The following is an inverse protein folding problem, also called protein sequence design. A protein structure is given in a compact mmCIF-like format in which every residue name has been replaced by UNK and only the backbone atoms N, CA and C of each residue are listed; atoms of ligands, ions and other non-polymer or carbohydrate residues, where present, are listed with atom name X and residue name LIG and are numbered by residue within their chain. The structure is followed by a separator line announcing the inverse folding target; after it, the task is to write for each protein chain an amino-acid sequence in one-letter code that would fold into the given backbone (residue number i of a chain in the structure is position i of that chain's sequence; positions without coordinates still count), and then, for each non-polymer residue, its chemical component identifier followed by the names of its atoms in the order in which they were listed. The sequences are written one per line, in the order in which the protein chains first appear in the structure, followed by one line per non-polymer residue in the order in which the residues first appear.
data_IF_632946236805
#
_entry.id   IF_632946236805
#
_cell.length_a   1.000
_cell.length_b   1.000
_cell.length_c   1.000
_cell.angle_alpha   90.00
_cell.angle_beta   90.00
_cell.angle_gamma   90.00
#
_symmetry.space_group_name_H-M   'P 1'
#
loop_
_entity.id
_entity.type
_entity.pdbx_description
1 polymer ?
#
# COMPACT_ATOMS: atom_id res chain seq x y z
N UNK A 1 -6.40 6.87 -78.26
CA UNK A 1 -6.26 7.65 -79.46
C UNK A 1 -6.88 8.65 -78.55
N UNK A 2 -6.83 10.44 -78.42
CA UNK A 2 -5.72 10.90 -78.75
C UNK A 2 -4.98 11.70 -77.52
N UNK A 3 -3.94 12.33 -77.76
CA UNK A 3 -3.06 12.80 -77.03
C UNK A 3 -3.67 14.43 -77.36
N UNK A 4 -3.69 15.05 -76.00
CA UNK A 4 -3.12 16.80 -76.14
C UNK A 4 -2.83 17.55 -75.25
N UNK A 5 -1.10 17.67 -75.25
CA UNK A 5 -0.46 18.93 -74.81
C UNK A 5 -0.67 20.31 -75.01
N UNK A 6 -0.97 20.89 -74.29
CA UNK A 6 -0.39 22.36 -74.40
C UNK A 6 0.09 23.23 -72.74
N UNK A 7 1.72 23.00 -72.62
CA UNK A 7 2.46 24.60 -73.01
C UNK A 7 2.07 25.36 -71.73
N UNK A 8 3.51 25.75 -71.58
CA UNK A 8 3.92 26.96 -70.11
C UNK A 8 3.84 28.21 -70.70
N UNK A 9 3.49 28.54 -69.50
CA UNK A 9 4.32 30.29 -69.64
C UNK A 9 4.63 30.56 -68.37
N UNK A 10 5.88 31.24 -68.59
CA UNK A 10 6.44 32.23 -67.36
C UNK A 10 6.29 33.40 -67.04
N UNK A 11 5.87 33.81 -66.51
CA UNK A 11 5.54 35.49 -66.31
C UNK A 11 7.21 35.75 -64.93
N UNK A 12 7.91 36.07 -65.12
CA UNK A 12 9.23 36.75 -63.74
C UNK A 12 8.56 38.02 -63.84
N UNK A 13 8.84 38.13 -62.62
CA UNK A 13 8.15 39.67 -62.04
C UNK A 13 9.74 39.65 -60.85
N UNK A 14 10.53 40.52 -61.01
CA UNK A 14 11.15 41.05 -59.73
C UNK A 14 11.11 41.88 -59.02
N UNK A 15 10.81 42.47 -58.10
CA UNK A 15 10.63 43.10 -57.18
C UNK A 15 11.47 42.97 -55.74
N UNK A 16 12.66 43.88 -55.45
CA UNK A 16 14.00 43.72 -54.85
C UNK A 16 13.25 43.56 -53.11
N UNK A 17 14.32 43.46 -52.02
CA UNK A 17 13.90 43.76 -50.37
C UNK A 17 13.64 44.93 -49.78
N UNK A 18 12.79 44.71 -49.00
CA UNK A 18 12.93 45.74 -47.62
C UNK A 18 13.26 45.00 -46.83
N UNK A 19 14.71 45.70 -46.19
CA UNK A 19 14.82 44.48 -44.88
C UNK A 19 14.19 45.69 -43.75
N UNK A 20 13.56 44.86 -43.28
CA UNK A 20 13.18 45.54 -42.00
C UNK A 20 13.54 44.71 -41.03
N UNK A 21 14.47 44.88 -40.38
CA UNK A 21 15.07 44.03 -39.04
C UNK A 21 14.31 44.87 -37.81
N UNK A 22 13.16 43.41 -37.16
CA UNK A 22 13.11 43.66 -35.55
C UNK A 22 13.15 41.73 -35.59
N UNK A 23 14.67 42.19 -34.89
CA UNK A 23 14.62 40.66 -34.03
C UNK A 23 14.12 40.66 -32.40
N UNK A 24 13.23 40.38 -32.51
CA UNK A 24 12.56 39.63 -31.63
C UNK A 24 13.04 38.29 -31.56
N UNK A 25 14.18 38.20 -30.79
CA UNK A 25 14.10 36.33 -30.80
C UNK A 25 13.18 36.26 -29.24
N UNK A 26 11.83 35.84 -29.97
CA UNK A 26 10.79 35.13 -29.09
C UNK A 26 10.90 33.83 -28.58
N UNK A 27 12.21 33.44 -27.88
CA UNK A 27 11.91 32.10 -27.85
C UNK A 27 10.71 31.22 -28.01
N UNK A 28 10.33 30.25 -28.64
CA UNK A 28 9.01 29.58 -28.61
C UNK A 28 9.13 29.21 -26.95
N UNK A 29 7.07 29.86 -25.98
CA UNK A 29 7.63 29.39 -24.98
C UNK A 29 7.44 27.88 -24.88
N UNK A 30 8.30 27.04 -24.43
CA UNK A 30 8.50 25.63 -24.27
C UNK A 30 7.04 25.26 -23.58
N UNK A 31 6.50 24.29 -24.64
CA UNK A 31 5.12 24.04 -24.64
C UNK A 31 4.63 23.11 -22.86
N UNK A 32 3.85 23.47 -22.11
CA UNK A 32 3.46 23.68 -20.69
C UNK A 32 3.86 21.95 -20.51
N UNK A 33 4.68 21.51 -19.83
CA UNK A 33 4.89 20.18 -19.36
C UNK A 33 4.01 19.74 -18.78
N UNK A 34 3.57 18.56 -19.27
CA UNK A 34 2.66 17.57 -18.72
C UNK A 34 3.27 16.33 -17.92
N UNK A 35 2.78 15.75 -16.69
CA UNK A 35 3.29 14.50 -15.92
C UNK A 35 1.53 14.24 -15.80
N UNK A 36 2.04 12.50 -16.09
CA UNK A 36 1.02 11.78 -15.76
C UNK A 36 1.24 11.13 -14.45
N UNK A 37 0.41 10.49 -14.06
CA UNK A 37 0.66 9.83 -12.54
C UNK A 37 -0.55 9.30 -12.00
N UNK A 38 -0.32 7.88 -11.86
CA UNK A 38 -1.08 6.40 -10.85
C UNK A 38 -1.22 6.99 -10.17
N UNK A 39 -2.11 6.91 -9.24
CA UNK A 39 -2.15 6.82 -7.45
C UNK A 39 -2.81 6.09 -7.57
N UNK A 40 -2.62 5.27 -6.34
CA UNK A 40 -3.33 4.41 -5.51
C UNK A 40 -4.75 4.77 -5.61
N UNK A 41 -5.52 3.91 -5.30
CA UNK A 41 -6.76 3.53 -4.52
C UNK A 41 -6.85 3.79 -2.70
N UNK A 42 -6.73 5.16 -1.83
CA UNK A 42 -6.92 5.44 -0.48
C UNK A 42 -7.61 5.28 0.09
N UNK A 43 -8.99 6.23 -0.62
CA UNK A 43 -10.27 6.67 -0.16
C UNK A 43 -11.14 5.71 -0.37
N UNK A 44 -12.28 5.94 -0.02
CA UNK A 44 -13.47 5.35 -0.09
C UNK A 44 -13.85 4.93 -1.91
N UNK A 45 -13.43 5.50 -2.59
CA UNK A 45 -13.58 4.83 -3.60
C UNK A 45 -12.82 5.57 -4.87
N UNK A 46 -12.53 5.58 -5.88
CA UNK A 46 -11.29 5.68 -6.97
C UNK A 46 -11.88 7.37 -7.19
N UNK A 47 -13.07 7.50 -7.25
CA UNK A 47 -13.44 9.16 -7.46
C UNK A 47 -13.58 10.17 -6.65
N UNK A 48 -13.72 9.40 -4.87
CA UNK A 48 -13.11 10.50 -4.11
C UNK A 48 -11.91 10.78 -3.75
N UNK A 49 -10.85 9.39 -4.01
CA UNK A 49 -9.28 9.79 -4.70
C UNK A 49 -9.07 10.74 -5.45
N UNK A 50 -10.13 11.01 -6.47
CA UNK A 50 -9.75 12.16 -7.46
C UNK A 50 -9.88 13.37 -6.91
N UNK A 51 -11.23 13.50 -6.35
CA UNK A 51 -11.85 14.66 -5.76
C UNK A 51 -10.45 15.05 -3.98
N UNK A 52 -9.84 14.18 -3.84
CA UNK A 52 -8.86 14.44 -2.74
C UNK A 52 -7.86 14.92 -3.80
N UNK A 53 -7.51 14.73 -4.37
CA UNK A 53 -5.93 15.06 -4.94
C UNK A 53 -6.17 16.03 -5.86
N UNK A 54 -6.95 15.98 -6.41
CA UNK A 54 -7.35 17.06 -7.78
C UNK A 54 -6.84 18.69 -7.17
N UNK A 55 -7.12 19.30 -6.15
CA UNK A 55 -6.89 20.13 -5.54
C UNK A 55 -5.21 20.67 -5.08
N UNK A 56 -5.01 19.74 -4.87
CA UNK A 56 -3.35 19.74 -4.56
C UNK A 56 -2.57 20.02 -6.12
N UNK A 57 -3.12 19.02 -7.15
CA UNK A 57 -2.40 19.01 -8.39
C UNK A 57 -2.54 20.47 -9.25
N UNK A 58 -3.57 20.73 -8.92
CA UNK A 58 -4.26 22.48 -9.46
C UNK A 58 -3.12 23.58 -8.39
N UNK A 59 -2.88 23.56 -7.31
CA UNK A 59 -2.01 23.96 -6.10
C UNK A 59 -0.52 23.60 -7.40
N UNK A 60 -0.08 22.43 -7.35
CA UNK A 60 1.08 22.01 -8.16
C UNK A 60 1.43 22.62 -9.26
N UNK A 61 0.05 22.54 -9.80
CA UNK A 61 -0.27 23.59 -11.68
C UNK A 61 0.45 24.99 -11.36
N UNK A 62 -0.25 25.64 -10.26
CA UNK A 62 0.05 27.11 -10.28
C UNK A 62 0.68 27.63 -9.82
N UNK A 63 1.65 26.66 -9.04
CA UNK A 63 3.18 26.74 -8.58
C UNK A 63 4.49 26.89 -9.49
N UNK A 64 4.31 26.27 -10.61
CA UNK A 64 4.95 25.14 -11.61
C UNK A 64 4.89 25.64 -12.80
N UNK A 65 3.50 26.09 -13.09
CA UNK A 65 3.02 25.86 -14.32
C UNK A 65 3.05 24.43 -15.30
N UNK A 66 3.30 23.53 -14.50
CA UNK A 66 3.13 21.49 -14.81
C UNK A 66 2.29 21.09 -14.35
N UNK A 67 1.50 20.74 -15.87
CA UNK A 67 -0.13 19.71 -15.00
C UNK A 67 0.11 18.37 -15.23
N UNK A 68 -0.64 18.02 -13.97
CA UNK A 68 -0.38 16.57 -13.68
C UNK A 68 -1.86 16.22 -13.93
N UNK A 69 -2.19 15.33 -14.68
CA UNK A 69 -2.92 14.59 -14.87
C UNK A 69 -3.34 12.87 -14.35
N UNK A 70 -3.92 12.91 -13.04
CA UNK A 70 -4.13 11.54 -12.62
C UNK A 70 -4.97 10.77 -12.96
N UNK A 71 -4.54 9.31 -12.84
CA UNK A 71 -5.48 8.21 -12.62
C UNK A 71 -5.31 7.55 -11.30
N UNK A 72 -6.42 7.70 -11.00
CA UNK A 72 -6.50 6.22 -9.82
C UNK A 72 -6.76 5.11 -10.08
N UNK A 73 -5.87 4.18 -9.39
CA UNK A 73 -6.02 2.43 -10.36
C UNK A 73 -6.04 1.77 -8.45
N UNK A 74 -7.12 0.53 -9.20
CA UNK A 74 -7.62 -0.23 -7.83
C UNK A 74 -6.47 -1.35 -7.10
N UNK A 75 -6.40 -1.09 -6.34
CA UNK A 75 -5.08 -2.18 -5.67
C UNK A 75 -5.08 -3.21 -6.74
N UNK A 76 -5.93 -4.11 -6.52
CA UNK A 76 -6.27 -5.62 -7.31
C UNK A 76 -5.76 -5.26 -8.62
N UNK A 77 -5.01 -4.05 -9.42
CA UNK A 77 -5.17 -4.48 -10.37
C UNK A 77 -3.58 -3.80 -10.58
N UNK A 78 -2.99 -2.45 -9.95
CA UNK A 78 -2.09 -1.71 -9.77
C UNK A 78 -1.05 -2.41 -10.11
N UNK A 79 -0.57 -3.34 -9.39
CA UNK A 79 0.51 -4.53 -9.22
C UNK A 79 0.48 -4.87 -10.70
N UNK A 80 0.00 -5.54 -11.40
CA UNK A 80 0.15 -5.79 -12.93
C UNK A 80 0.20 -5.05 -13.89
N UNK A 81 -1.06 -3.99 -13.56
CA UNK A 81 -0.23 -2.33 -14.71
C UNK A 81 0.93 -1.68 -14.40
N UNK A 82 1.49 -2.07 -13.32
CA UNK A 82 3.11 -1.78 -12.84
C UNK A 82 3.95 -2.54 -13.88
N UNK A 83 3.50 -4.26 -13.55
CA UNK A 83 4.80 -5.26 -14.63
C UNK A 83 4.64 -4.93 -15.79
N UNK A 84 3.25 -5.03 -16.54
CA UNK A 84 3.20 -4.44 -17.42
C UNK A 84 3.83 -3.27 -18.35
N UNK A 85 3.58 -1.99 -17.42
CA UNK A 85 4.28 -0.92 -18.09
C UNK A 85 5.53 -1.20 -18.00
N UNK A 86 6.16 -1.44 -17.28
CA UNK A 86 7.71 -2.01 -16.21
C UNK A 86 8.55 -2.79 -18.11
N UNK A 87 7.44 -3.93 -18.37
CA UNK A 87 7.70 -5.01 -19.55
C UNK A 87 7.56 -3.80 -21.23
N UNK A 88 6.85 -3.31 -21.22
CA UNK A 88 6.33 -2.48 -22.12
C UNK A 88 7.27 -1.40 -22.59
N UNK A 89 7.39 -0.45 -21.57
CA UNK A 89 7.88 1.00 -21.31
C UNK A 89 6.82 1.85 -21.91
N UNK A 90 5.66 1.47 -21.86
CA UNK A 90 4.35 2.66 -21.43
C UNK A 90 4.13 2.47 -20.52
N UNK A 91 4.48 3.57 -19.40
CA UNK A 91 4.11 3.89 -18.13
C UNK A 91 3.72 5.41 -17.95
N UNK A 92 3.35 5.64 -16.61
CA UNK A 92 3.22 7.43 -16.21
C UNK A 92 4.11 7.81 -15.87
N UNK A 93 4.30 8.88 -15.71
CA UNK A 93 6.11 9.53 -15.42
C UNK A 93 6.11 9.33 -14.03
N UNK A 94 4.99 9.73 -12.81
CA UNK A 94 5.38 9.39 -11.20
C UNK A 94 4.15 8.04 -11.06
N UNK A 95 4.02 7.63 -10.58
CA UNK A 95 3.34 6.01 -9.63
C UNK A 95 3.42 6.06 -8.43
N UNK A 96 2.17 5.59 -7.60
CA UNK A 96 1.80 5.40 -6.29
C UNK A 96 2.83 3.45 -6.56
N UNK A 97 3.39 3.23 -5.50
CA UNK A 97 3.54 1.36 -5.16
C UNK A 97 3.86 1.17 -3.79
N UNK A 98 2.90 -0.36 -4.25
CA UNK A 98 2.88 -0.29 -2.18
C UNK A 98 4.62 -0.73 -1.86
N UNK A 99 4.85 0.27 -0.46
CA UNK A 99 6.17 -0.22 -0.35
C UNK A 99 6.82 -1.50 -0.37
N UNK A 100 5.92 -2.67 0.25
CA UNK A 100 6.27 -4.28 -0.09
C UNK A 100 6.43 -4.65 -1.14
N UNK A 101 6.27 -3.80 -2.58
CA UNK A 101 6.86 -3.95 -3.82
C UNK A 101 7.64 -3.43 -4.14
N UNK A 102 8.54 -2.66 -3.32
CA UNK A 102 9.50 -1.84 -3.86
C UNK A 102 11.18 -2.61 -4.53
N UNK A 103 11.18 -3.82 -3.52
CA UNK A 103 12.26 -4.20 -4.16
C UNK A 103 12.00 -5.40 -5.43
N UNK A 104 11.50 -5.89 -5.48
CA UNK A 104 10.45 -6.37 -6.67
C UNK A 104 10.43 -5.49 -7.74
N UNK A 105 10.08 -4.55 -7.60
CA UNK A 105 9.85 -3.51 -8.99
C UNK A 105 11.28 -2.97 -9.19
N UNK A 106 11.96 -2.79 -7.93
CA UNK A 106 13.48 -2.29 -8.36
C UNK A 106 14.30 -3.17 -9.20
N UNK A 107 14.51 -4.19 -9.00
CA UNK A 107 14.70 -5.62 -9.77
C UNK A 107 14.37 -6.16 -10.90
N UNK A 108 12.99 -5.17 -11.80
CA UNK A 108 12.79 -4.50 -13.01
C UNK A 108 13.48 -3.69 -13.50
N UNK A 109 14.31 -2.73 -12.72
CA UNK A 109 15.20 -1.49 -13.29
C UNK A 109 14.13 -0.95 -14.35
N UNK A 110 12.88 -0.72 -13.97
CA UNK A 110 12.02 -0.15 -14.99
C UNK A 110 11.92 1.94 -14.14
N UNK A 111 12.51 1.91 -13.10
CA UNK A 111 11.93 2.65 -11.91
C UNK A 111 13.50 3.44 -12.28
N UNK A 112 13.47 4.91 -12.01
CA UNK A 112 14.59 5.64 -11.52
C UNK A 112 15.42 5.20 -10.32
N UNK A 113 16.67 5.32 -9.63
CA UNK A 113 16.93 5.23 -8.29
C UNK A 113 17.12 6.28 -7.67
N UNK A 114 16.31 6.61 -6.31
CA UNK A 114 16.79 8.11 -5.60
C UNK A 114 18.36 7.33 -5.09
N UNK A 115 19.36 7.76 -5.21
CA UNK A 115 20.80 7.52 -5.13
C UNK A 115 20.71 9.23 -4.18
N UNK A 116 21.84 9.09 -3.81
CA UNK A 116 22.10 10.44 -2.76
C UNK A 116 22.00 11.95 -3.50
N UNK A 117 22.20 12.48 -4.94
CA UNK A 117 21.71 13.57 -5.76
C UNK A 117 20.09 13.22 -6.06
N UNK A 118 19.43 12.16 -6.19
CA UNK A 118 18.23 12.23 -6.70
C UNK A 118 17.53 12.50 -5.67
N UNK A 119 17.86 11.74 -3.96
CA UNK A 119 16.98 12.22 -2.83
C UNK A 119 17.48 13.55 -2.44
N UNK A 120 18.65 14.63 -2.36
CA UNK A 120 18.71 16.08 -2.78
C UNK A 120 17.35 16.57 -3.78
N UNK A 121 17.78 16.49 -4.92
CA UNK A 121 16.80 16.91 -5.51
C UNK A 121 15.13 17.02 -4.63
N UNK A 122 14.90 16.21 -4.03
CA UNK A 122 13.52 15.97 -3.26
C UNK A 122 13.52 16.17 -2.21
N UNK A 123 14.75 16.45 -1.52
CA UNK A 123 14.57 17.58 -0.25
C UNK A 123 15.36 16.98 1.02
N UNK A 124 16.32 16.00 0.61
CA UNK A 124 17.19 14.70 1.20
C UNK A 124 16.06 13.90 1.61
N UNK A 125 17.45 13.05 2.27
CA UNK A 125 16.78 11.55 2.82
C UNK A 125 16.67 11.73 4.39
N UNK A 126 17.37 12.60 4.57
CA UNK A 126 17.07 13.09 6.90
C UNK A 126 15.95 13.69 6.84
N UNK A 127 14.98 13.87 6.05
CA UNK A 127 13.93 14.42 5.97
C UNK A 127 12.83 13.25 6.24
N UNK A 128 12.86 12.07 5.23
CA UNK A 128 11.93 11.06 5.82
C UNK A 128 12.31 10.41 7.04
N UNK A 129 11.56 9.50 7.38
CA UNK A 129 11.07 8.72 8.65
C UNK A 129 11.91 7.43 8.56
N UNK A 130 13.11 6.70 8.84
CA UNK A 130 14.03 6.22 8.60
C UNK A 130 13.27 4.57 8.22
N UNK A 131 12.17 3.72 8.98
CA UNK A 131 11.64 2.89 8.23
C UNK A 131 10.74 2.99 7.57
N UNK A 132 10.12 3.98 7.04
CA UNK A 132 9.72 4.27 5.95
C UNK A 132 10.67 4.34 4.61
N UNK A 133 11.63 4.95 4.78
CA UNK A 133 12.69 4.82 3.80
C UNK A 133 13.59 3.59 3.69
N UNK A 134 13.24 3.39 4.31
CA UNK A 134 14.35 1.76 4.81
C UNK A 134 13.45 0.65 3.68
N UNK A 135 12.07 1.03 3.84
CA UNK A 135 11.06 -0.12 2.73
C UNK A 135 10.47 0.59 1.61
N UNK A 136 11.69 1.38 0.75
CA UNK A 136 11.39 1.90 -0.40
C UNK A 136 12.45 1.33 -1.42
N UNK A 137 12.63 0.23 -1.27
CA UNK A 137 13.72 -0.75 -2.10
C UNK A 137 14.37 -1.80 -1.47
N UNK A 138 15.00 -2.56 -2.44
CA UNK A 138 15.77 -3.81 -1.74
C UNK A 138 17.06 -3.12 -0.68
N UNK A 139 17.07 -4.02 0.20
CA UNK A 139 17.99 -4.41 1.60
C UNK A 139 19.76 -3.87 0.45
N UNK A 140 20.49 -2.97 1.46
CA UNK A 140 21.71 -2.37 0.88
C UNK A 140 21.40 -1.24 -0.42
N UNK A 141 20.87 -1.10 -0.97
CA UNK A 141 20.57 -0.37 -2.10
C UNK A 141 19.93 1.22 -1.92
N UNK A 142 20.56 2.04 -3.40
CA UNK A 142 19.55 3.06 -3.09
C UNK A 142 18.32 2.74 -3.29
N UNK A 143 17.42 3.53 -2.59
CA UNK A 143 16.12 3.23 -2.43
C UNK A 143 15.12 3.83 -4.40
N UNK A 144 14.40 2.84 -4.91
CA UNK A 144 14.07 3.28 -6.28
C UNK A 144 12.69 3.99 -5.87
N UNK A 145 11.99 4.39 -5.08
CA UNK A 145 11.38 5.47 -4.56
C UNK A 145 11.27 5.99 -3.45
N UNK A 146 10.55 7.10 -3.09
CA UNK A 146 9.98 7.81 -1.66
C UNK A 146 8.97 7.63 -1.10
N UNK A 147 9.06 7.43 0.21
CA UNK A 147 7.78 7.46 1.03
C UNK A 147 6.93 8.37 0.92
N UNK A 148 5.85 8.01 0.44
CA UNK A 148 4.48 9.04 1.04
C UNK A 148 3.50 9.34 1.72
N UNK A 149 3.03 7.72 2.28
CA UNK A 149 2.13 7.41 3.12
C UNK A 149 3.02 6.50 4.01
N UNK A 150 2.63 6.64 5.38
CA UNK A 150 2.90 5.45 6.27
C UNK A 150 2.12 4.92 6.99
N UNK A 151 1.88 3.76 7.53
CA UNK A 151 0.51 2.67 7.68
C UNK A 151 1.50 2.11 8.75
N UNK A 152 0.51 1.21 9.54
CA UNK A 152 0.48 0.14 10.42
C UNK A 152 -0.56 -0.50 10.87
N UNK A 153 -0.51 -1.64 10.91
CA UNK A 153 -1.57 -2.14 11.82
C UNK A 153 -2.53 -2.10 12.96
N UNK A 154 -3.07 -1.88 13.09
CA UNK A 154 -3.88 -1.87 14.49
C UNK A 154 -5.00 -2.71 14.75
N UNK A 155 -5.33 -2.85 15.97
CA UNK A 155 -6.58 -3.61 16.60
C UNK A 155 -7.79 -3.04 16.78
N UNK A 156 -8.95 -2.54 16.11
CA UNK A 156 -9.96 -1.38 16.36
C UNK A 156 -10.84 -2.51 16.79
N UNK A 157 -11.67 -2.09 17.98
CA UNK A 157 -12.98 -2.65 18.38
C UNK A 157 -14.08 -1.64 18.90
N UNK A 158 -15.39 -2.42 18.43
CA UNK A 158 -15.99 -1.49 19.12
C UNK A 158 -16.35 -1.36 20.59
N UNK A 159 -16.77 -0.14 20.93
CA UNK A 159 -16.78 -0.03 22.55
C UNK A 159 -18.07 -0.68 22.72
N UNK A 160 -19.27 0.04 22.26
CA UNK A 160 -20.18 -0.41 22.65
C UNK A 160 -20.57 -2.14 23.02
N UNK A 161 -20.03 -2.40 21.47
CA UNK A 161 -19.98 -4.08 21.94
C UNK A 161 -19.46 -4.53 23.25
N UNK A 162 -18.02 -4.32 23.20
CA UNK A 162 -17.08 -4.76 24.62
C UNK A 162 -17.95 -4.48 25.99
N UNK A 163 -18.38 -2.98 26.21
CA UNK A 163 -19.38 -3.22 27.12
C UNK A 163 -20.32 -3.84 27.04
N UNK A 164 -21.05 -4.02 26.70
CA UNK A 164 -22.45 -5.05 26.46
C UNK A 164 -22.20 -6.50 26.84
N UNK A 165 -20.65 -6.76 26.67
CA UNK A 165 -19.98 -8.29 26.85
C UNK A 165 -19.33 -8.37 27.55
N UNK A 166 -19.13 -7.47 28.99
CA UNK A 166 -18.90 -7.38 29.82
C UNK A 166 -16.89 -7.16 29.42
N UNK A 167 -16.37 -7.08 28.46
CA UNK A 167 -15.12 -6.76 28.09
C UNK A 167 -14.53 -5.42 28.39
N UNK A 168 -13.55 -4.95 29.94
CA UNK A 168 -13.19 -3.97 30.51
C UNK A 168 -11.96 -3.09 29.53
N UNK A 169 -11.24 -4.24 28.78
CA UNK A 169 -10.14 -3.60 27.88
C UNK A 169 -9.98 -4.22 26.45
N UNK A 170 -9.01 -3.89 25.35
CA UNK A 170 -8.99 -4.37 24.64
C UNK A 170 -7.67 -5.97 24.52
N UNK A 171 -7.70 -6.77 23.90
CA UNK A 171 -6.84 -7.68 24.35
C UNK A 171 -5.21 -7.25 23.76
N UNK A 172 -4.05 -7.79 24.39
CA UNK A 172 -2.93 -7.67 24.13
C UNK A 172 -2.48 -9.18 23.89
N UNK A 173 -3.48 -10.25 23.94
CA UNK A 173 -2.67 -11.46 23.60
C UNK A 173 -3.68 -12.17 22.47
N UNK A 174 -3.09 -13.05 21.36
CA UNK A 174 -3.85 -13.44 20.81
C UNK A 174 -5.13 -14.30 21.88
N UNK A 175 -4.70 -14.91 22.65
CA UNK A 175 -5.55 -15.36 23.52
C UNK A 175 -6.66 -14.94 23.86
N UNK A 176 -6.45 -13.76 24.87
CA UNK A 176 -7.57 -12.87 25.12
C UNK A 176 -8.40 -12.08 23.90
N UNK A 177 -7.34 -12.62 22.89
CA UNK A 177 -8.36 -11.78 21.38
C UNK A 177 -9.65 -12.62 21.12
N UNK A 178 -8.95 -14.42 21.68
CA UNK A 178 -10.45 -15.35 21.08
C UNK A 178 -10.97 -14.78 22.04
N UNK A 179 -10.94 -14.83 23.16
CA UNK A 179 -12.03 -15.09 24.73
C UNK A 179 -12.89 -13.95 24.24
N UNK A 180 -12.25 -12.56 24.07
CA UNK A 180 -13.30 -11.64 23.65
C UNK A 180 -14.52 -11.87 22.31
N UNK A 181 -13.28 -12.50 20.76
CA UNK A 181 -14.45 -12.71 20.20
C UNK A 181 -15.44 -13.77 20.41
N UNK A 182 -15.05 -14.71 21.37
CA UNK A 182 -16.58 -15.56 22.05
C UNK A 182 -17.05 -15.23 22.65
N UNK A 183 -16.73 -13.92 23.24
CA UNK A 183 -17.83 -12.86 23.80
C UNK A 183 -18.93 -12.16 23.35
N UNK A 184 -18.21 -12.19 22.50
CA UNK A 184 -18.98 -10.72 21.34
C UNK A 184 -19.60 -11.90 20.01
N UNK A 185 -18.94 -13.35 19.76
CA UNK A 185 -19.85 -13.71 18.85
C UNK A 185 -21.21 -13.88 18.79
N UNK A 186 -22.71 -14.24 18.93
CA UNK A 186 -23.84 -14.32 18.90
C UNK A 186 -24.46 -14.48 17.43
N UNK A 187 -25.59 -14.77 17.39
CA UNK A 187 -26.76 -15.65 16.36
C UNK A 187 -26.12 -14.51 14.99
N UNK A 188 -26.36 -13.39 14.93
CA UNK A 188 -26.00 -12.11 13.85
C UNK A 188 -24.72 -11.63 13.98
N UNK A 189 -23.86 -11.45 15.29
CA UNK A 189 -22.73 -10.79 15.75
C UNK A 189 -21.51 -11.33 15.63
N UNK A 190 -19.83 -11.35 14.94
CA UNK A 190 -19.04 -12.18 15.12
C UNK A 190 -18.36 -11.28 16.12
N UNK A 191 -17.21 -12.17 16.55
CA UNK A 191 -16.25 -11.13 17.16
C UNK A 191 -15.36 -10.75 16.17
N UNK A 192 -15.05 -11.16 15.08
CA UNK A 192 -13.54 -10.82 14.29
C UNK A 192 -13.94 -10.83 13.01
N UNK A 193 -13.60 -9.95 11.57
CA UNK A 193 -14.27 -9.57 10.66
C UNK A 193 -12.52 -9.82 9.98
N UNK A 194 -12.62 -10.69 8.78
CA UNK A 194 -11.18 -11.57 8.09
C UNK A 194 -11.70 -10.92 6.46
N UNK A 195 -10.82 -10.41 5.74
CA UNK A 195 -10.88 -10.78 4.29
C UNK A 195 -10.07 -12.04 3.81
N UNK A 196 -11.38 -13.15 3.82
CA UNK A 196 -10.18 -14.48 3.69
C UNK A 196 -9.94 -14.66 2.24
N UNK A 197 -10.89 -13.36 1.15
CA UNK A 197 -10.69 -13.53 -0.22
C UNK A 197 -9.27 -12.62 -0.66
N UNK A 198 -8.73 -11.89 0.70
CA UNK A 198 -7.79 -10.69 0.09
C UNK A 198 -6.21 -11.53 0.20
N UNK A 199 -5.83 -11.42 -1.07
CA UNK A 199 -4.51 -12.48 -1.29
C UNK A 199 -3.32 -11.38 -0.28
N UNK A 200 -3.23 -9.70 -0.62
CA UNK A 200 -2.00 -9.22 0.13
C UNK A 200 -2.66 -9.40 1.74
N UNK A 201 -3.65 -8.96 2.41
CA UNK A 201 -4.08 -9.28 3.46
C UNK A 201 -3.79 -10.59 4.22
N UNK A 202 -3.66 -11.48 3.45
CA UNK A 202 -3.83 -12.85 4.08
C UNK A 202 -1.97 -13.10 3.97
N UNK A 203 -1.20 -12.47 3.17
CA UNK A 203 0.07 -12.31 3.44
C UNK A 203 0.74 -11.11 4.23
N UNK A 204 0.19 -10.60 4.62
CA UNK A 204 0.71 -9.14 5.48
C UNK A 204 0.06 -9.76 7.25
N UNK A 205 -0.63 -10.46 7.13
CA UNK A 205 -0.97 -11.65 8.59
C UNK A 205 -0.46 -12.93 8.70
N UNK A 206 -0.01 -13.51 7.39
CA UNK A 206 0.88 -14.70 7.44
C UNK A 206 2.52 -13.78 8.40
N UNK A 207 2.84 -12.96 7.44
CA UNK A 207 4.18 -12.15 7.63
C UNK A 207 4.27 -12.29 9.29
N UNK A 208 3.10 -11.35 9.81
CA UNK A 208 2.71 -10.55 11.16
C UNK A 208 2.95 -12.08 12.44
N UNK A 209 2.20 -12.95 12.02
CA UNK A 209 2.20 -14.44 12.88
C UNK A 209 3.66 -14.64 12.26
N UNK A 210 4.00 -15.19 11.07
CA UNK A 210 5.49 -15.94 11.26
C UNK A 210 6.38 -15.53 11.80
N UNK A 211 6.65 -13.91 12.39
CA UNK A 211 7.71 -13.45 13.17
C UNK A 211 7.46 -13.68 14.64
N UNK A 212 6.14 -13.66 14.92
CA UNK A 212 5.74 -13.98 16.50
C UNK A 212 6.28 -15.37 16.45
N UNK A 213 6.11 -16.44 15.54
CA UNK A 213 6.43 -17.67 15.39
C UNK A 213 7.49 -18.01 15.40
N UNK A 214 8.51 -17.40 15.13
CA UNK A 214 10.20 -17.35 14.79
C UNK A 214 9.83 -18.13 13.16
N UNK A 215 9.05 -18.04 12.47
CA UNK A 215 9.27 -17.51 10.62
C UNK A 215 10.03 -16.94 10.28
N UNK A 216 11.04 -17.29 9.46
CA UNK A 216 11.44 -16.55 8.08
C UNK A 216 10.68 -16.92 6.77
N UNK A 217 10.53 -15.88 5.58
CA UNK A 217 9.93 -16.25 4.78
C UNK A 217 10.65 -16.71 3.47
N UNK A 218 12.04 -16.31 3.79
CA UNK A 218 13.64 -16.46 3.17
C UNK A 218 14.31 -16.45 3.61
N UNK A 219 15.06 -16.82 3.36
CA UNK A 219 16.50 -17.51 4.30
C UNK A 219 17.87 -16.24 3.63
N UNK A 220 18.49 -16.10 4.01
CA UNK A 220 19.64 -15.23 4.09
C UNK A 220 20.10 -14.97 3.16
N UNK A 221 20.14 -16.12 1.88
CA UNK A 221 20.02 -16.20 0.48
C UNK A 221 19.18 -15.64 -0.66
N UNK A 222 18.26 -15.04 0.23
CA UNK A 222 16.71 -14.80 -0.28
C UNK A 222 16.24 -16.36 -0.98
N UNK A 223 16.55 -17.17 -0.75
CA UNK A 223 15.53 -18.69 -0.94
C UNK A 223 14.51 -18.31 -0.62
N UNK A 224 13.12 -19.15 -0.92
CA UNK A 224 12.02 -19.41 0.23
C UNK A 224 11.76 -20.21 0.95
N UNK A 225 11.18 -19.91 1.89
CA UNK A 225 11.27 -20.77 3.39
C UNK A 225 10.08 -20.92 3.91
N UNK A 226 9.15 -21.24 3.20
CA UNK A 226 7.21 -20.53 3.10
C UNK A 226 6.61 -21.80 4.10
N UNK A 227 6.79 -23.22 4.03
CA UNK A 227 6.88 -24.64 4.37
C UNK A 227 7.31 -24.83 5.95
N UNK A 228 8.27 -24.44 6.84
CA UNK A 228 9.31 -24.26 7.85
C UNK A 228 7.89 -24.31 8.92
N UNK A 229 8.03 -25.24 9.72
CA UNK A 229 7.28 -25.47 11.00
C UNK A 229 6.94 -24.73 11.73
N UNK A 230 7.38 -23.53 11.50
CA UNK A 230 7.21 -21.95 11.99
C UNK A 230 6.43 -21.32 11.27
N UNK A 231 5.99 -20.82 9.93
CA UNK A 231 5.56 -20.45 8.86
C UNK A 231 4.23 -21.04 8.79
N UNK A 232 3.99 -22.55 9.00
CA UNK A 232 2.96 -23.75 9.30
C UNK A 232 1.88 -23.37 10.38
N UNK A 233 2.81 -23.43 10.97
CA UNK A 233 2.10 -22.80 12.74
C UNK A 233 1.28 -21.70 13.02
N UNK A 234 2.28 -21.03 12.05
CA UNK A 234 1.86 -19.29 12.51
C UNK A 234 0.66 -19.19 11.39
N UNK A 235 0.51 -19.69 9.96
CA UNK A 235 -0.73 -19.57 9.18
C UNK A 235 -1.76 -20.50 9.78
N UNK A 236 -1.46 -21.54 10.72
CA UNK A 236 -2.42 -22.40 10.65
C UNK A 236 -3.29 -21.61 11.78
N UNK A 237 -2.71 -20.90 13.18
CA UNK A 237 -3.19 -20.25 14.31
C UNK A 237 -4.41 -19.19 13.40
N UNK A 238 -3.75 -18.38 12.04
CA UNK A 238 -4.70 -17.46 11.78
C UNK A 238 -5.81 -17.83 11.01
N UNK A 239 -5.82 -18.83 10.52
CA UNK A 239 -6.56 -19.48 9.42
C UNK A 239 -7.50 -19.91 11.04
N UNK A 240 -6.97 -20.78 12.16
CA UNK A 240 -7.85 -21.25 13.28
C UNK A 240 -8.96 -19.89 13.68
N UNK A 241 -9.07 -19.07 13.94
CA UNK A 241 -9.15 -18.01 13.98
C UNK A 241 -10.88 -18.22 13.64
N UNK A 242 -11.04 -18.72 11.98
CA UNK A 242 -12.36 -19.03 11.46
C UNK A 242 -12.21 -20.70 11.72
N UNK A 243 -11.86 -21.68 11.85
CA UNK A 243 -12.21 -22.73 11.59
C UNK A 243 -12.08 -23.48 13.09
N UNK A 244 -11.32 -22.96 14.04
CA UNK A 244 -11.32 -23.79 15.06
C UNK A 244 -12.17 -22.72 16.57
N UNK A 245 -11.54 -21.43 16.54
CA UNK A 245 -12.13 -20.54 17.46
C UNK A 245 -13.69 -19.84 17.43
N UNK A 246 -13.99 -20.08 15.96
CA UNK A 246 -15.48 -19.36 15.33
C UNK A 246 -15.49 -18.12 15.62
N UNK A 247 -15.10 -17.54 15.80
CA UNK A 247 -15.04 -15.94 16.20
C UNK A 247 -15.15 -15.20 15.00
N UNK A 248 -15.01 -15.85 13.75
CA UNK A 248 -14.84 -14.78 12.30
C UNK A 248 -16.37 -15.68 11.42
N UNK A 249 -16.69 -15.24 10.75
CA UNK A 249 -18.26 -15.35 9.95
C UNK A 249 -17.34 -16.04 9.04
N UNK A 250 -17.77 -17.45 8.49
CA UNK A 250 -17.31 -18.53 7.35
C UNK A 250 -17.27 -17.08 6.31
N UNK A 251 -18.43 -16.72 5.73
CA UNK A 251 -18.70 -16.12 4.60
C UNK A 251 -17.48 -14.82 4.14
N UNK A 252 -16.70 -14.53 5.66
CA UNK A 252 -15.62 -14.01 5.51
C UNK A 252 -14.57 -14.09 4.07
N UNK A 253 -14.58 -15.75 3.86
CA UNK A 253 -13.75 -16.39 3.36
C UNK A 253 -13.83 -15.62 1.98
N UNK A 254 -15.06 -15.34 1.22
CA UNK A 254 -15.30 -14.05 -0.02
C UNK A 254 -15.05 -12.73 0.25
N UNK A 255 -14.17 -12.19 1.14
CA UNK A 255 -14.18 -11.07 1.78
C UNK A 255 -12.71 -10.81 0.85
N UNK A 256 -12.86 -9.69 0.13
CA UNK A 256 -11.43 -9.07 -0.59
C UNK A 256 -11.27 -7.76 -0.95
N UNK A 257 -12.77 -7.13 -0.57
CA UNK A 257 -12.42 -5.53 -0.73
C UNK A 257 -13.61 -4.55 0.09
N UNK A 258 -12.63 -4.54 1.24
CA UNK A 258 -13.05 -3.91 2.70
C UNK A 258 -14.58 -4.28 3.30
N UNK A 259 -15.04 -5.64 3.15
CA UNK A 259 -15.90 -6.00 3.52
C UNK A 259 -16.43 -5.85 4.76
N UNK A 260 -15.27 -6.25 5.59
CA UNK A 260 -14.68 -6.29 6.83
C UNK A 260 -14.82 -5.24 7.69
N UNK A 261 -14.19 -3.54 6.68
CA UNK A 261 -14.74 -2.76 7.14
C UNK A 261 -16.09 -2.47 7.34
N UNK A 262 -16.43 -2.41 5.97
CA UNK A 262 -18.43 -2.09 6.47
C UNK A 262 -18.79 -2.96 7.45
N UNK A 263 -18.87 -4.18 7.68
CA UNK A 263 -19.33 -5.24 8.75
C UNK A 263 -18.99 -4.61 10.21
N UNK A 264 -17.82 -4.14 10.21
CA UNK A 264 -17.32 -3.04 11.75
C UNK A 264 -17.95 -1.94 11.87
N UNK A 265 -18.02 -1.05 10.73
CA UNK A 265 -18.94 0.23 10.45
C UNK A 265 -20.53 -0.17 11.14
N UNK A 266 -20.96 -1.00 10.35
CA UNK A 266 -22.15 -1.68 10.93
C UNK A 266 -22.75 -2.15 11.93
N UNK A 267 -21.37 -2.16 12.51
CA UNK A 267 -21.69 -2.70 14.30
C UNK A 267 -22.42 -4.29 14.15
N UNK A 268 -22.18 -5.11 13.04
CA UNK A 268 -21.72 -6.58 12.39
C UNK A 268 -20.81 -7.57 13.67
N UNK A 269 -19.32 -6.56 13.72
CA UNK A 269 -18.38 -7.51 14.41
C UNK A 269 -17.63 -6.40 15.23
N UNK A 270 -17.28 -7.29 16.32
CA UNK A 270 -16.90 -6.46 17.42
C UNK A 270 -15.58 -5.83 17.58
N UNK A 271 -14.56 -6.63 16.28
CA UNK A 271 -13.03 -6.27 16.07
C UNK A 271 -12.90 -6.35 14.81
N UNK A 272 -11.72 -5.61 14.33
CA UNK A 272 -11.04 -5.65 13.03
C UNK A 272 -9.79 -5.65 13.34
N UNK A 273 -9.10 -6.35 12.62
CA UNK A 273 -7.39 -6.00 12.53
C UNK A 273 -7.00 -5.32 10.64
N UNK A 274 -6.97 -3.99 10.97
CA UNK A 274 -6.42 -3.23 9.76
C UNK A 274 -5.83 -2.15 9.74
N UNK A 275 -5.23 -1.69 8.54
CA UNK A 275 -4.39 -0.45 8.29
C UNK A 275 -5.27 0.96 8.92
N UNK A 276 -4.61 2.03 9.05
CA UNK A 276 -5.50 3.27 9.28
C UNK A 276 -6.99 3.55 8.51
N UNK A 277 -7.91 2.86 9.15
CA UNK A 277 -9.12 3.11 9.03
C UNK A 277 -10.36 4.03 8.85
N UNK A 278 -9.82 4.53 10.15
CA UNK A 278 -10.74 5.68 10.56
C UNK A 278 -11.59 6.26 9.18
N UNK A 279 -10.57 7.15 8.51
CA UNK A 279 -11.16 7.70 7.56
C UNK A 279 -12.58 6.87 6.74
N UNK A 280 -12.39 5.95 6.57
CA UNK A 280 -13.10 5.07 5.86
C UNK A 280 -14.44 4.50 6.97
N UNK A 281 -13.98 4.19 8.17
CA UNK A 281 -15.09 4.05 9.14
C UNK A 281 -16.17 5.49 9.31
N UNK A 282 -15.42 6.92 9.26
CA UNK A 282 -15.99 8.28 9.32
C UNK A 282 -17.60 8.13 8.00
N UNK A 283 -16.51 7.58 6.61
CA UNK A 283 -17.05 7.61 5.58
C UNK A 283 -18.47 6.85 5.77
N UNK A 284 -18.17 6.05 6.81
CA UNK A 284 -19.51 4.88 6.57
C UNK A 284 -20.75 5.32 7.63
N UNK A 285 -20.40 6.59 8.60
CA UNK A 285 -20.83 7.12 9.70
C UNK A 285 -20.75 6.39 11.04
N UNK A 286 -19.74 5.72 10.98
CA UNK A 286 -19.04 5.77 12.44
C UNK A 286 -18.61 6.64 12.85
N UNK A 287 -19.14 7.16 14.38
CA UNK A 287 -18.77 8.24 15.14
C UNK A 287 -17.29 7.52 15.43
N UNK A 288 -15.73 8.22 15.85
CA UNK A 288 -14.84 8.69 15.94
C UNK A 288 -14.61 7.80 17.78
N UNK A 289 -15.77 7.88 18.30
CA UNK A 289 -16.26 7.62 20.12
C UNK A 289 -16.66 6.46 19.92
N UNK A 290 -17.44 5.92 18.99
CA UNK A 290 -17.60 4.39 18.77
C UNK A 290 -16.46 3.43 19.08
N UNK A 291 -15.90 3.62 18.53
CA UNK A 291 -14.40 2.60 18.20
C UNK A 291 -13.44 2.98 19.35
N UNK A 292 -12.39 1.93 19.73
CA UNK A 292 -11.15 2.33 20.28
C UNK A 292 -10.28 1.15 19.47
N UNK A 293 -8.99 1.97 19.62
CA UNK A 293 -7.79 1.71 18.85
C UNK A 293 -6.74 1.08 19.83
N UNK A 294 -6.32 0.16 19.35
CA UNK A 294 -4.72 -0.76 20.05
C UNK A 294 -4.05 -1.17 19.46
N UNK A 295 -2.92 -1.88 19.77
CA UNK A 295 -1.92 -2.37 19.32
C UNK A 295 -2.45 -3.73 18.66
N UNK A 296 -2.08 -4.56 17.61
CA UNK A 296 -2.17 -5.97 17.52
C UNK A 296 -1.27 -6.43 18.59
N UNK A 297 -2.44 -7.72 18.82
CA UNK A 297 -1.86 -8.72 20.05
C UNK A 297 -1.14 -9.41 19.97
N UNK A 298 0.21 -9.58 20.82
CA UNK A 298 1.29 -10.73 20.45
C UNK A 298 0.68 -12.01 20.81
N UNK A 299 1.60 -12.95 20.73
CA UNK A 299 1.71 -14.42 21.25
C UNK A 299 1.93 -13.98 22.91
N UNK A 300 1.16 -14.65 23.65
CA UNK A 300 1.46 -14.65 24.84
C UNK A 300 2.46 -15.33 25.66
N UNK A 301 2.65 -16.75 24.91
CA UNK A 301 4.18 -17.56 25.11
C UNK A 301 4.59 -17.69 23.73
N UNK A 302 5.58 -16.88 23.17
CA UNK A 302 6.14 -16.72 21.64
C UNK A 302 7.11 -18.17 21.92
N UNK A 303 7.05 -18.67 21.09
CA UNK A 303 8.56 -20.05 20.99
C UNK A 303 9.88 -19.69 20.55
N UNK A 304 10.52 -20.69 20.85
CA UNK A 304 11.83 -19.60 20.47
C UNK A 304 12.11 -19.62 19.34
N UNK A 305 12.81 -18.37 19.11
CA UNK A 305 12.75 -17.24 17.78
C UNK A 305 11.84 -16.45 17.35
N UNK A 306 10.50 -16.25 18.49
CA UNK A 306 9.50 -15.46 18.32
C UNK A 306 9.78 -14.00 18.43
N UNK A 307 9.63 -12.93 17.55
CA UNK A 307 9.99 -11.52 17.65
C UNK A 307 8.56 -10.92 18.15
N UNK A 308 8.99 -9.78 18.78
CA UNK A 308 7.48 -8.94 19.00
C UNK A 308 7.31 -8.18 18.06
N UNK A 309 6.73 -9.04 16.75
CA UNK A 309 6.52 -8.00 16.08
C UNK A 309 4.86 -8.08 15.44
N UNK A 310 4.40 -7.21 15.44
CA UNK A 310 2.22 -7.10 15.67
C UNK A 310 2.25 -6.45 14.90
N UNK A 311 3.16 -5.78 13.75
CA UNK A 311 2.62 -5.16 12.22
C UNK A 311 3.35 -5.25 11.16
N UNK A 312 3.31 -5.55 10.01
CA UNK A 312 4.06 -5.23 8.91
C UNK A 312 4.73 -3.40 8.91
N UNK A 313 5.67 -3.10 8.10
CA UNK A 313 5.68 -1.74 8.14
C UNK A 313 4.95 -1.63 6.90
N UNK A 314 3.64 -1.11 6.33
CA UNK A 314 3.35 -0.37 5.85
C UNK A 314 3.21 1.00 5.23
N UNK A 315 2.85 1.23 3.92
CA UNK A 315 2.86 2.18 3.26
C UNK A 315 2.78 2.03 1.82
N UNK A 316 2.97 3.64 1.56
CA UNK A 316 2.53 3.75 0.11
C UNK A 316 4.03 4.64 -0.13
N UNK A 317 4.73 4.36 -1.60
CA UNK A 317 5.54 4.85 -2.24
C UNK A 317 5.89 5.78 -3.39
N UNK A 318 6.05 6.52 -3.67
CA UNK A 318 5.86 7.38 -5.15
C UNK A 318 7.07 7.13 -5.78
N UNK A 319 7.08 6.15 -6.96
CA UNK A 319 8.15 5.99 -7.86
C UNK A 319 8.02 6.93 -9.73
N UNK A 320 9.78 7.23 -9.76
CA UNK A 320 10.05 7.46 -10.98
C UNK A 320 9.98 6.44 -12.35
N UNK A 321 8.62 6.55 -13.28
CA UNK A 321 9.64 5.56 -14.47
C UNK A 321 10.90 6.19 -14.91
N UNK A 322 11.95 5.04 -15.52
CA UNK A 322 12.49 5.75 -16.12
C UNK A 322 12.50 6.01 -17.53
N UNK A 323 11.72 5.80 -18.24
CA UNK A 323 11.42 5.96 -19.45
C UNK A 323 10.47 7.34 -19.36
N UNK A 324 10.28 8.44 -18.56
CA UNK A 324 9.97 9.66 -18.39
C UNK A 324 10.32 10.75 -18.84
N UNK A 325 10.05 11.40 -19.95
CA UNK A 325 10.99 12.19 -20.82
C UNK A 325 11.44 13.37 -19.92
N UNK A 326 10.01 13.54 -18.49
CA UNK A 326 10.12 15.06 -17.91
C UNK A 326 10.92 14.28 -16.68
N UNK A 327 11.69 14.41 -16.52
CA UNK A 327 12.24 13.94 -15.31
C UNK A 327 12.43 14.46 -13.99
N UNK A 328 12.96 16.08 -15.06
CA UNK A 328 13.23 16.93 -13.48
C UNK A 328 11.50 17.74 -12.92
N UNK A 329 10.47 17.44 -13.85
CA UNK A 329 9.21 18.10 -13.49
C UNK A 329 8.55 16.72 -12.50
N UNK A 330 8.74 15.69 -13.11
CA UNK A 330 8.69 14.32 -11.92
C UNK A 330 9.70 14.48 -10.66
N UNK A 331 10.46 14.86 -10.60
CA UNK A 331 11.03 15.11 -9.32
C UNK A 331 10.61 16.26 -8.31
N UNK A 332 10.40 17.20 -9.28
CA UNK A 332 9.58 18.38 -8.52
C UNK A 332 8.55 18.06 -8.31
N UNK A 333 7.33 16.94 -8.74
CA UNK A 333 6.08 16.84 -8.14
C UNK A 333 6.28 15.92 -7.35
N UNK A 334 7.29 15.28 -6.71
CA UNK A 334 7.20 14.46 -5.69
C UNK A 334 8.00 14.81 -4.89
N UNK A 335 8.97 16.26 -4.72
CA UNK A 335 9.24 16.62 -3.88
C UNK A 335 8.06 17.23 -3.26
N UNK A 336 7.15 18.02 -4.15
CA UNK A 336 5.89 18.41 -3.80
C UNK A 336 5.03 17.77 -2.75
N UNK A 337 4.56 16.89 -3.22
CA UNK A 337 3.75 15.91 -2.67
C UNK A 337 4.32 15.10 -1.34
N UNK A 338 5.42 15.38 -1.22
CA UNK A 338 6.07 14.95 0.45
C UNK A 338 6.84 16.10 0.58
N UNK A 339 6.35 17.28 0.57
CA UNK A 339 6.44 18.72 1.52
C UNK A 339 5.76 18.17 2.41
N UNK A 340 6.24 19.44 3.37
CA UNK A 340 5.49 19.10 5.11
C UNK A 340 3.84 19.84 5.05
N UNK A 341 3.47 20.85 4.47
CA UNK A 341 1.79 20.65 3.66
C UNK A 341 1.48 19.96 2.78
N UNK A 342 2.07 19.37 2.50
CA UNK A 342 1.37 17.79 1.47
C UNK A 342 1.44 16.55 2.90
N UNK A 343 2.08 16.70 3.27
CA UNK A 343 1.90 15.43 4.14
C UNK A 343 1.36 15.96 5.18
N UNK A 344 0.73 16.90 5.82
CA UNK A 344 -0.45 17.30 6.22
C UNK A 344 -1.64 17.13 5.87
N UNK A 345 -1.72 17.78 4.53
CA UNK A 345 -3.38 17.52 4.22
C UNK A 345 -3.79 16.21 3.50
N UNK A 346 -2.69 15.68 2.99
CA UNK A 346 -2.78 14.42 2.16
C UNK A 346 -2.79 13.47 3.65
N UNK A 347 -2.30 13.39 4.52
CA UNK A 347 -2.42 12.30 5.20
C UNK A 347 -3.26 12.60 6.60
N UNK A 348 -3.80 13.58 7.13
CA UNK A 348 -4.68 13.81 7.87
C UNK A 348 -5.99 13.42 7.05
N UNK A 349 -5.86 13.68 5.57
CA UNK A 349 -7.88 13.29 4.76
C UNK A 349 -7.79 12.02 4.96
N UNK A 350 -6.27 11.00 4.34
CA UNK A 350 -6.87 9.92 4.44
C UNK A 350 -6.65 8.83 5.39
N UNK A 351 -6.18 9.89 6.72
CA UNK A 351 -5.98 9.05 8.40
C UNK A 351 -4.77 8.29 8.31
N UNK A 352 -4.00 7.80 7.31
CA UNK A 352 -2.48 7.80 7.46
C UNK A 352 -1.23 8.90 8.36
N UNK A 353 -0.38 8.43 8.03
CA UNK A 353 0.61 8.78 9.13
C UNK A 353 2.18 9.45 8.36
N UNK A 354 2.03 10.43 8.48
CA UNK A 354 3.57 11.20 7.61
C UNK A 354 4.52 10.47 7.07
N UNK A 355 5.13 10.63 5.93
CA UNK A 355 6.42 9.83 5.77
C UNK A 355 7.30 11.04 6.46
N UNK A 356 7.44 11.99 6.71
CA UNK A 356 9.14 13.32 6.79
C UNK A 356 8.58 13.36 8.56
N UNK A 357 9.51 13.77 8.78
CA UNK A 357 9.82 13.44 10.23
C UNK A 357 9.27 15.19 10.71
N UNK A 358 9.25 16.00 9.92
CA UNK A 358 8.90 17.60 10.46
C UNK A 358 7.76 17.47 10.88
N UNK A 359 6.87 17.01 10.18
CA UNK A 359 5.33 16.90 10.62
C UNK A 359 4.55 15.96 11.81
N UNK A 360 5.59 14.95 11.75
CA UNK A 360 5.50 13.86 12.79
C UNK A 360 4.57 14.08 14.39
N UNK A 361 4.51 15.71 14.63
CA UNK A 361 4.38 15.96 16.09
C UNK A 361 2.89 16.69 15.87
N UNK A 362 2.59 16.94 14.86
CA UNK A 362 1.29 17.96 14.24
C UNK A 362 0.18 17.80 14.50
N UNK A 363 -0.64 18.25 15.55
CA UNK A 363 -1.85 18.72 15.86
C UNK A 363 -2.69 17.28 15.04
N UNK A 364 -2.68 17.53 13.98
CA UNK A 364 -3.65 16.69 13.09
C UNK A 364 -3.25 14.79 12.96
N UNK A 365 -1.98 14.84 14.18
CA UNK A 365 -1.84 13.06 14.01
C UNK A 365 -1.76 13.16 15.76
N UNK A 366 -2.56 13.77 15.91
CA UNK A 366 -2.30 13.28 18.01
C UNK A 366 -4.13 12.76 18.40
N UNK A 367 -4.67 12.50 17.13
CA UNK A 367 -5.79 11.46 17.71
C UNK A 367 -5.08 9.92 17.96
N UNK A 368 -6.43 9.67 18.98
CA UNK A 368 -5.78 8.13 19.27
C UNK A 368 -5.20 6.71 18.57
N UNK A 369 -5.56 7.06 17.31
CA UNK A 369 -6.05 5.91 16.00
C UNK A 369 -4.30 6.41 15.42
N UNK A 370 -3.78 7.50 15.42
CA UNK A 370 -2.39 8.01 14.98
C UNK A 370 -1.53 7.53 15.56
N UNK A 371 -1.83 8.07 17.45
CA UNK A 371 -0.87 7.61 18.39
C UNK A 371 -0.34 5.82 18.28
N UNK A 372 -1.43 5.28 18.41
CA UNK A 372 -1.46 4.09 18.11
C UNK A 372 -0.83 3.58 17.23
N UNK A 373 -0.78 3.61 15.83
CA UNK A 373 -0.34 3.71 14.54
C UNK A 373 1.31 3.99 14.82
N UNK A 374 1.45 4.92 14.96
CA UNK A 374 2.75 5.91 15.05
C UNK A 374 3.68 4.67 16.25
N UNK A 375 3.22 4.51 17.33
CA UNK A 375 3.52 3.43 18.15
C UNK A 375 3.94 2.36 17.79
N UNK A 376 3.34 1.84 16.85
CA UNK A 376 3.62 0.73 16.41
C UNK A 376 4.75 0.30 15.11
N UNK A 377 4.09 1.49 14.55
CA UNK A 377 5.51 1.51 13.48
C UNK A 377 6.83 1.97 13.90
N UNK A 378 7.08 2.42 15.45
CA UNK A 378 8.06 2.96 15.60
C UNK A 378 8.70 2.12 16.72
N UNK A 379 8.48 0.67 16.72
CA UNK A 379 8.41 0.03 17.70
C UNK A 379 8.31 -1.23 17.53
N UNK A 380 7.47 -1.74 16.81
CA UNK A 380 6.76 -3.00 16.49
C UNK A 380 6.83 -3.44 15.55
N UNK A 381 6.56 -2.69 14.23
CA UNK A 381 6.40 -3.04 13.42
C UNK A 381 7.77 -3.37 12.64
N UNK A 382 7.69 -4.60 11.27
CA UNK A 382 9.30 -4.93 10.37
C UNK A 382 8.44 -4.78 9.01
N UNK A 383 9.63 -4.19 8.17
CA UNK A 383 9.46 -4.43 7.01
C UNK A 383 9.25 -5.95 6.46
N UNK A 384 8.35 -6.09 5.56
CA UNK A 384 8.88 -7.50 4.87
C UNK A 384 9.52 -7.53 4.38
N UNK A 385 9.91 -8.98 3.68
CA UNK A 385 11.50 -9.18 3.30
C UNK A 385 11.53 -8.64 1.66
N UNK A 386 12.83 -7.60 2.07
CA UNK A 386 13.24 -6.61 1.29
C UNK A 386 14.29 -7.52 0.06
N UNK A 387 13.34 -8.76 -0.69
CA UNK A 387 13.83 -9.26 -1.98
C UNK A 387 13.43 -9.06 -2.88
N UNK A 388 13.72 -9.60 -4.36
CA UNK A 388 13.59 -9.05 -5.57
C UNK A 388 11.77 -10.04 -5.39
N UNK A 389 11.93 -11.36 -5.18
CA UNK A 389 10.88 -12.12 -5.09
C UNK A 389 9.98 -11.97 -4.19
N UNK A 390 9.86 -10.97 -3.22
CA UNK A 390 8.70 -10.44 -2.70
C UNK A 390 7.41 -9.95 -2.93
N UNK A 391 6.68 -9.86 -3.96
CA UNK A 391 5.71 -9.92 -4.16
C UNK A 391 5.04 -10.60 -4.93
N UNK A 392 6.01 -11.98 -5.05
CA UNK A 392 5.65 -13.56 -5.64
C UNK A 392 5.34 -14.15 -3.70
N UNK A 393 6.21 -13.87 -3.35
CA UNK A 393 5.35 -14.19 -1.53
C UNK A 393 4.19 -13.77 -1.38
N UNK A 394 4.00 -12.60 -1.34
CA UNK A 394 2.67 -12.00 -1.09
C UNK A 394 2.01 -12.55 -2.25
N UNK A 395 1.64 -12.73 -3.59
CA UNK A 395 0.62 -13.74 -4.03
C UNK A 395 0.47 -14.79 -3.96
N UNK A 396 1.87 -15.41 -3.46
CA UNK A 396 1.27 -17.39 -3.41
C UNK A 396 0.87 -17.95 -1.89
N UNK A 397 1.88 -17.46 -1.32
CA UNK A 397 1.22 -17.27 0.01
C UNK A 397 0.01 -16.69 0.44
N UNK A 398 -0.48 -15.84 0.43
CA UNK A 398 -1.91 -15.27 0.00
C UNK A 398 -2.69 -16.16 -0.61
N UNK A 399 -2.59 -16.41 -1.73
CA UNK A 399 -3.20 -17.53 -2.08
C UNK A 399 -3.74 -18.86 -1.82
N UNK A 400 -2.45 -19.22 -1.21
CA UNK A 400 -2.49 -20.20 -0.35
C UNK A 400 -3.35 -20.21 0.83
N UNK A 401 -3.32 -18.88 1.54
CA UNK A 401 -4.33 -18.66 2.64
C UNK A 401 -6.11 -18.31 2.14
N UNK A 402 -6.15 -18.08 1.09
CA UNK A 402 -6.78 -17.78 0.78
C UNK A 402 -8.08 -19.15 0.31
N UNK A 403 -7.55 -20.68 -0.22
CA UNK A 403 -7.78 -21.45 -0.33
C UNK A 403 -8.01 -22.09 0.70
N UNK A 404 -7.06 -21.95 1.67
CA UNK A 404 -7.30 -22.71 3.08
C UNK A 404 -8.73 -22.16 3.43
N UNK A 405 -9.04 -20.61 3.62
CA UNK A 405 -10.20 -20.22 4.35
C UNK A 405 -11.24 -21.04 3.49
N UNK A 406 -11.10 -20.51 1.76
CA UNK A 406 -12.44 -21.66 1.18
C UNK A 406 -13.13 -23.02 1.64
N UNK A 407 -11.58 -23.62 2.33
CA UNK A 407 -11.99 -25.05 2.17
C UNK A 407 -12.57 -24.81 4.05
N UNK A 408 -12.61 -24.01 4.63
CA UNK A 408 -13.07 -23.97 6.10
C UNK A 408 -14.43 -23.45 5.89
N UNK A 409 -14.51 -22.28 4.99
CA UNK A 409 -16.60 -21.64 3.81
C UNK A 409 -16.88 -22.72 3.38
N UNK A 410 -16.31 -23.72 3.19
CA UNK A 410 -17.28 -24.91 2.73
C UNK A 410 -17.63 -26.27 3.62
N UNK A 411 -17.01 -25.88 5.33
CA UNK A 411 -16.97 -26.94 5.86
C UNK A 411 -16.29 -28.37 6.19
N UNK A 412 -14.85 -27.62 5.05
CA UNK A 412 -13.74 -28.88 5.68
C UNK A 412 -12.75 -28.43 6.50
N UNK A 413 -12.53 -29.01 7.49
CA UNK A 413 -11.58 -28.93 8.02
C UNK A 413 -9.88 -28.91 7.69
N UNK A 414 -9.71 -27.65 8.31
CA UNK A 414 -8.08 -27.45 7.58
C UNK A 414 -6.88 -28.34 8.99
N UNK A 415 -6.18 -28.79 8.88
CA UNK A 415 -5.22 -29.38 9.54
C UNK A 415 -3.68 -28.46 8.95
N UNK A 416 -2.64 -28.85 9.82
CA UNK A 416 -1.51 -28.72 9.79
C UNK A 416 -0.69 -29.37 8.71
N UNK A 417 -1.25 -30.07 8.45
CA UNK A 417 -0.97 -31.33 6.66
C UNK A 417 -1.35 -30.51 5.36
N UNK A 418 -2.64 -29.70 5.90
CA UNK A 418 -2.83 -29.17 4.77
C UNK A 418 -2.55 -27.81 4.21
N UNK A 419 -1.94 -27.12 5.70
CA UNK A 419 -1.37 -25.69 5.36
C UNK A 419 -0.03 -25.80 4.89
N UNK A 420 0.50 -26.90 5.52
CA UNK A 420 2.20 -27.33 4.62
C UNK A 420 2.44 -27.77 3.35
N UNK A 421 0.97 -28.76 3.01
CA UNK A 421 0.68 -28.44 1.34
C UNK A 421 0.76 -27.64 0.45
N UNK A 422 -0.43 -26.81 1.44
CA UNK A 422 -0.22 -25.62 0.46
C UNK A 422 0.90 -24.59 0.35
N UNK A 423 1.69 -24.35 1.82
CA UNK A 423 2.83 -23.62 1.49
C UNK A 423 3.79 -23.67 0.52
N UNK A 424 4.35 -25.38 0.65
CA UNK A 424 4.98 -26.34 0.11
C UNK A 424 4.59 -25.82 -1.75
N UNK A 425 3.38 -26.26 -1.79
CA UNK A 425 2.78 -25.83 -3.37
C UNK A 425 3.25 -24.83 -3.77
N UNK A 426 3.30 -23.32 -3.02
CA UNK A 426 3.46 -21.82 -3.08
C UNK A 426 4.86 -22.39 -2.78
N UNK A 427 5.47 -22.46 -2.68
CA UNK A 427 7.21 -22.09 -2.31
C UNK A 427 7.52 -23.12 -3.75
N UNK A 428 7.38 -24.16 -4.07
CA UNK A 428 7.37 -24.63 -5.55
C UNK A 428 6.99 -24.03 -6.45
N UNK A 429 6.56 -23.04 -7.02
CA UNK A 429 6.03 -22.24 -7.59
C UNK A 429 6.68 -20.95 -7.56
N UNK A 430 8.05 -20.81 -6.96
CA UNK A 430 8.26 -19.36 -6.75
C UNK A 430 9.35 -19.59 -7.94
N UNK A 431 9.76 -18.84 -8.55
CA UNK A 431 10.36 -18.65 -9.99
C UNK A 431 11.46 -17.79 -9.21
N UNK A 432 13.11 -18.22 -9.68
CA UNK A 432 14.69 -17.51 -9.23
C UNK A 432 14.29 -16.64 -10.36
#
# INVERSE_FOLDING_TARGET
MPKRLVTAVAAAVLLAPVLSACSGSENPAEAPKTLTYWASNQGASLEADKQILQPELDKFERQTGIKVTVEVVPWSDLLNRLLAAATSGQGPDVVNIGNTWSASLQATGAFIQFDDATLAAVGGKDRFVPAALASAGAANQPPTAVPLYSLAYALYYNKKMFADAGIAAPPTTWEQLVEAGKKLTKSQQWGLAIEGANISENAHHAFTFGQQYGGEWFDASGKPTFDTPQNVAAVKRYIDLMAVDKIANPSNAEYAQNQSVSDFANGKVGMLLWQAVGSSLKAQNMAADAYGVAPVPFLANPPAGGKRVNSMVAGINMAVYKHTKNRDAALQFVKFMTSDEEQVALNRTYGSLPSVKTVSSDAAFQADEQKVLSQVLGSTAAPLPQVPAESQFETLVGTAMKELFAQVASGGAVSEEDVRKKLSDAQSQMRG
#
